data_IF_518110148342
#
_entry.id   IF_518110148342
#
_cell.length_a   1.000
_cell.length_b   1.000
_cell.length_c   1.000
_cell.angle_alpha   90.00
_cell.angle_beta   90.00
_cell.angle_gamma   90.00
#
_symmetry.space_group_name_H-M   'P 1'
#
loop_
_entity.id
_entity.type
_entity.pdbx_description
1 polymer ?
#
# COMPACT_ATOMS: atom_id res chain seq x y z
N UNK A 1 30.64 7.59 -11.95
CA UNK A 1 30.87 8.47 -12.39
C UNK A 1 31.07 9.53 -11.31
N UNK A 2 31.35 9.88 -10.27
CA UNK A 2 31.72 10.62 -9.45
C UNK A 2 31.34 12.16 -9.53
N UNK A 3 30.35 12.52 -9.41
CA UNK A 3 29.90 13.98 -9.38
C UNK A 3 30.41 14.81 -7.78
N UNK A 4 31.34 15.94 -7.74
CA UNK A 4 31.75 16.63 -6.66
C UNK A 4 30.90 16.60 -5.52
N UNK A 5 31.21 16.54 -4.45
CA UNK A 5 30.36 16.91 -2.90
C UNK A 5 30.04 18.40 -3.27
N UNK A 6 28.33 18.48 -3.81
CA UNK A 6 27.44 19.83 -3.22
C UNK A 6 26.22 19.04 -2.25
N UNK A 7 26.37 19.55 -1.14
CA UNK A 7 25.02 18.79 -0.38
C UNK A 7 24.16 20.09 -1.18
N UNK A 8 23.23 19.06 -1.97
CA UNK A 8 21.93 19.75 -2.41
C UNK A 8 20.82 19.69 -1.52
N UNK A 9 20.44 20.48 -0.70
CA UNK A 9 19.24 20.26 0.09
C UNK A 9 17.71 20.19 -0.54
N UNK A 10 17.62 19.10 -1.51
CA UNK A 10 15.96 19.09 -1.49
C UNK A 10 15.01 19.36 -0.33
N UNK A 11 14.31 20.31 0.27
CA UNK A 11 12.71 19.89 0.43
C UNK A 11 11.90 19.55 -0.52
N UNK A 12 11.54 18.44 0.15
CA UNK A 12 10.54 17.53 -0.55
C UNK A 12 9.36 18.94 -0.78
N UNK A 13 8.25 18.36 -2.01
CA UNK A 13 6.99 19.14 -1.42
C UNK A 13 6.34 18.24 -0.28
N UNK A 14 5.64 18.88 -0.45
CA UNK A 14 4.48 18.60 1.16
C UNK A 14 3.85 16.88 1.14
N UNK A 15 4.17 16.21 -0.18
CA UNK A 15 3.83 15.06 0.19
C UNK A 15 5.02 13.96 -0.10
N UNK A 16 6.36 14.65 0.22
CA UNK A 16 7.48 13.82 -0.30
C UNK A 16 8.17 14.01 -1.66
N UNK A 17 6.80 15.12 -2.49
CA UNK A 17 7.29 15.03 -3.82
C UNK A 17 8.57 15.59 -4.32
N UNK A 18 9.55 14.99 -5.02
CA UNK A 18 10.91 15.22 -5.72
C UNK A 18 10.67 15.89 -6.90
N UNK A 19 10.19 15.82 -7.63
CA UNK A 19 10.20 17.12 -8.81
C UNK A 19 9.85 18.52 -8.79
N UNK A 20 10.17 18.99 -7.55
CA UNK A 20 10.22 20.20 -7.27
C UNK A 20 11.24 20.99 -7.56
N UNK A 21 11.68 22.22 -8.09
CA UNK A 21 12.60 22.87 -8.36
C UNK A 21 12.17 24.29 -7.95
N UNK A 22 13.25 25.48 -8.01
CA UNK A 22 13.09 26.43 -8.03
C UNK A 22 14.53 27.73 -8.54
N UNK A 23 14.01 28.75 -8.72
CA UNK A 23 15.37 29.30 -9.63
C UNK A 23 16.74 29.53 -8.53
N UNK A 24 16.76 30.02 -7.23
CA UNK A 24 17.19 30.06 -6.07
C UNK A 24 18.13 28.97 -6.36
N UNK A 25 17.43 27.60 -5.98
CA UNK A 25 18.46 26.21 -5.99
C UNK A 25 19.09 25.75 -7.38
N UNK A 26 18.20 26.31 -8.38
CA UNK A 26 19.13 25.90 -9.68
C UNK A 26 20.08 26.89 -9.92
N UNK A 27 19.57 28.17 -9.44
CA UNK A 27 21.22 29.16 -9.46
C UNK A 27 22.66 28.55 -8.83
N UNK A 28 21.70 28.13 -7.59
CA UNK A 28 23.01 27.44 -6.19
C UNK A 28 23.61 26.10 -7.20
N UNK A 29 22.97 25.28 -7.31
CA UNK A 29 23.50 24.11 -8.35
C UNK A 29 24.44 24.26 -9.49
N UNK A 30 23.74 25.47 -10.23
CA UNK A 30 24.84 26.22 -11.53
C UNK A 30 26.05 26.70 -10.98
N UNK A 31 26.26 27.19 -10.00
CA UNK A 31 26.97 28.21 -9.65
C UNK A 31 28.81 28.21 -9.73
N UNK A 32 29.12 27.12 -9.93
CA UNK A 32 30.68 26.87 -9.93
C UNK A 32 30.97 26.20 -11.66
N UNK A 33 29.93 26.07 -12.39
CA UNK A 33 28.88 25.61 -13.90
C UNK A 33 28.36 26.34 -14.78
N UNK A 34 27.84 27.84 -14.70
CA UNK A 34 27.08 28.30 -15.10
C UNK A 34 27.20 28.55 -16.56
N UNK A 35 28.25 29.12 -17.31
CA UNK A 35 28.89 29.28 -18.07
C UNK A 35 28.60 27.67 -19.16
N UNK A 36 28.44 26.67 -18.70
CA UNK A 36 28.27 24.83 -19.38
C UNK A 36 27.17 24.86 -19.59
N UNK A 37 26.37 25.18 -18.22
CA UNK A 37 24.78 25.40 -18.67
C UNK A 37 24.00 26.05 -19.77
N UNK A 38 24.77 27.41 -20.36
CA UNK A 38 24.35 28.24 -21.08
C UNK A 38 24.28 29.67 -20.38
N UNK A 39 24.60 29.53 -18.99
CA UNK A 39 23.75 31.33 -18.33
C UNK A 39 25.61 31.74 -18.23
N UNK A 40 25.33 33.17 -18.58
CA UNK A 40 26.56 34.03 -17.72
C UNK A 40 26.38 34.36 -16.71
N UNK A 41 25.17 34.34 -16.29
CA UNK A 41 25.31 35.38 -14.82
C UNK A 41 23.65 34.47 -14.27
N UNK A 42 23.59 34.72 -12.86
CA UNK A 42 22.38 34.35 -11.96
C UNK A 42 21.03 34.92 -12.33
N UNK A 43 20.77 36.21 -12.92
CA UNK A 43 20.32 37.33 -13.13
C UNK A 43 19.50 36.27 -15.04
N UNK A 44 20.53 35.91 -15.86
CA UNK A 44 20.46 35.27 -17.07
C UNK A 44 19.62 33.81 -16.37
N UNK A 45 19.92 33.49 -15.42
CA UNK A 45 19.02 31.80 -15.24
C UNK A 45 17.60 32.63 -14.97
N UNK A 46 17.82 33.18 -13.50
CA UNK A 46 16.37 33.82 -13.41
C UNK A 46 15.18 34.18 -14.45
N UNK A 47 15.66 35.02 -15.17
CA UNK A 47 15.19 35.33 -16.54
C UNK A 47 14.41 34.39 -17.57
N UNK A 48 15.32 33.20 -17.90
CA UNK A 48 15.46 31.84 -18.39
C UNK A 48 14.15 31.21 -17.94
N UNK A 49 14.31 31.04 -16.46
CA UNK A 49 13.12 30.51 -15.54
C UNK A 49 11.98 30.88 -15.29
N UNK A 50 11.81 33.04 -15.64
CA UNK A 50 10.73 33.34 -15.64
C UNK A 50 9.94 33.06 -17.23
N UNK A 51 10.76 32.96 -18.07
CA UNK A 51 10.21 32.54 -19.66
C UNK A 51 9.19 30.98 -19.08
N UNK A 52 10.30 30.06 -19.19
CA UNK A 52 10.14 28.85 -18.56
C UNK A 52 8.47 28.53 -18.03
N UNK A 53 8.22 29.63 -17.10
CA UNK A 53 7.11 29.38 -16.16
C UNK A 53 5.85 29.91 -16.88
N UNK A 54 6.21 31.26 -17.74
CA UNK A 54 5.01 31.89 -18.77
C UNK A 54 5.04 31.07 -19.98
N UNK A 55 5.81 30.23 -20.35
CA UNK A 55 5.33 29.74 -21.60
C UNK A 55 4.74 28.28 -21.02
N UNK A 56 4.49 27.86 -20.14
CA UNK A 56 4.37 26.63 -19.61
C UNK A 56 5.11 25.35 -19.74
N UNK A 57 6.63 25.73 -19.78
CA UNK A 57 7.38 24.57 -19.75
C UNK A 57 7.13 23.80 -18.60
N UNK A 58 7.54 24.95 -17.23
CA UNK A 58 7.35 24.38 -16.06
C UNK A 58 6.06 24.96 -15.21
N UNK A 59 5.27 23.92 -14.14
CA UNK A 59 4.40 24.82 -13.88
C UNK A 59 4.16 24.76 -12.39
N UNK A 60 3.88 25.40 -11.74
CA UNK A 60 3.60 25.84 -10.35
C UNK A 60 3.13 24.22 -9.29
N UNK A 61 3.81 24.24 -8.61
CA UNK A 61 3.36 22.65 -7.23
C UNK A 61 3.32 23.50 -6.12
N UNK A 62 3.30 22.88 -5.16
CA UNK A 62 2.97 23.08 -3.56
C UNK A 62 4.21 24.23 -2.96
N UNK A 63 4.06 25.53 -2.23
CA UNK A 63 5.19 26.29 -1.54
C UNK A 63 6.39 26.90 -2.51
N UNK A 64 5.90 27.66 -3.49
CA UNK A 64 7.13 28.56 -4.29
C UNK A 64 7.93 27.34 -4.83
N UNK A 65 7.82 25.61 -5.62
CA UNK A 65 8.25 24.84 -6.43
C UNK A 65 7.41 25.02 -7.28
N UNK A 66 8.51 24.54 -8.75
CA UNK A 66 7.82 24.05 -9.74
C UNK A 66 8.27 23.06 -10.09
N UNK A 67 7.29 22.34 -11.08
CA UNK A 67 8.28 21.28 -11.96
C UNK A 67 7.82 21.07 -13.65
N UNK A 68 8.54 20.50 -14.21
CA UNK A 68 8.10 20.43 -15.31
C UNK A 68 7.04 19.93 -15.87
N UNK A 69 6.49 20.49 -17.24
CA UNK A 69 4.84 20.47 -17.46
C UNK A 69 5.02 19.20 -18.63
N UNK A 70 4.22 18.00 -18.39
CA UNK A 70 4.73 16.48 -18.78
C UNK A 70 5.12 15.64 -18.51
N UNK A 71 5.62 16.22 -17.13
CA UNK A 71 6.32 15.17 -16.16
C UNK A 71 5.53 14.68 -15.14
N UNK A 72 5.74 13.29 -15.19
CA UNK A 72 4.67 12.98 -13.90
C UNK A 72 5.74 13.67 -12.27
N UNK A 73 4.71 13.74 -11.55
CA UNK A 73 5.25 13.81 -10.07
C UNK A 73 6.02 12.57 -9.56
N UNK A 74 7.09 12.49 -9.39
CA UNK A 74 7.72 11.47 -8.61
C UNK A 74 7.59 12.12 -6.91
N UNK A 75 7.55 10.45 -6.24
CA UNK A 75 7.89 11.19 -4.73
C UNK A 75 9.06 10.11 -4.36
N UNK A 76 9.72 10.48 -2.93
CA UNK A 76 10.20 9.96 -2.03
C UNK A 76 10.18 8.61 -2.18
N UNK A 77 8.93 7.94 -2.18
CA UNK A 77 8.18 6.88 -2.33
C UNK A 77 8.74 5.92 -3.17
N UNK A 78 8.91 6.81 -4.66
CA UNK A 78 9.04 5.75 -5.46
C UNK A 78 10.65 5.25 -6.08
N UNK A 79 11.29 6.15 -4.83
CA UNK A 79 12.69 6.03 -4.95
C UNK A 79 13.05 4.28 -4.82
N UNK A 80 13.62 3.49 -5.37
CA UNK A 80 14.48 2.04 -4.74
C UNK A 80 15.98 2.42 -3.58
N UNK A 81 15.22 2.65 -2.81
CA UNK A 81 16.29 3.14 -1.07
C UNK A 81 16.98 1.63 -1.49
N UNK A 82 16.98 0.05 -2.05
CA UNK A 82 17.75 -0.71 -1.11
C UNK A 82 18.73 -0.93 -1.75
N UNK A 83 19.84 -1.21 -0.91
CA UNK A 83 21.05 -1.12 -0.49
C UNK A 83 21.47 -2.52 -2.18
N UNK A 84 22.55 -2.51 -2.85
CA UNK A 84 22.93 -3.45 -3.60
C UNK A 84 22.85 -5.21 -2.79
N UNK A 85 22.73 -5.83 -3.44
CA UNK A 85 21.73 -7.10 -3.01
C UNK A 85 20.56 -7.43 -1.87
N UNK A 86 20.02 -6.40 -1.19
CA UNK A 86 18.89 -6.08 -0.03
C UNK A 86 17.67 -6.56 -1.67
N UNK A 87 17.04 -7.62 -1.09
CA UNK A 87 15.67 -8.17 -1.50
C UNK A 87 14.63 -6.99 -1.22
N UNK A 88 14.53 -6.84 0.24
CA UNK A 88 13.22 -6.41 0.57
C UNK A 88 13.20 -4.82 0.34
N UNK A 89 12.02 -4.72 0.09
CA UNK A 89 11.32 -2.97 -1.05
C UNK A 89 11.27 -2.35 0.05
N UNK A 90 11.25 -1.32 -0.35
CA UNK A 90 10.75 -0.26 0.95
C UNK A 90 9.36 -0.20 1.80
N UNK A 91 9.30 -0.16 3.15
CA UNK A 91 8.15 -0.62 3.84
C UNK A 91 6.73 0.00 2.42
N UNK A 92 6.47 0.73 1.83
CA UNK A 92 6.12 1.64 1.47
C UNK A 92 5.70 1.29 -0.09
N UNK A 93 6.72 0.74 -0.54
CA UNK A 93 6.66 -0.46 -1.43
C UNK A 93 6.46 -1.89 -2.20
N UNK A 94 6.52 -2.46 -0.17
CA UNK A 94 6.32 -3.71 -0.28
C UNK A 94 4.86 -4.15 -0.59
N UNK A 95 4.50 -4.62 -1.79
CA UNK A 95 2.80 -4.69 -2.25
C UNK A 95 2.21 -5.69 -1.22
N UNK A 96 3.13 -6.75 -0.24
CA UNK A 96 2.33 -7.53 0.76
C UNK A 96 2.05 -6.47 1.87
N UNK A 97 2.89 -5.43 2.32
CA UNK A 97 2.06 -4.44 3.18
C UNK A 97 1.00 -4.02 2.81
N UNK A 98 1.40 -3.11 1.40
CA UNK A 98 0.07 -2.59 0.80
C UNK A 98 -0.93 -4.00 0.99
N UNK A 99 -1.24 -4.46 0.44
CA UNK A 99 -1.75 -5.79 0.90
C UNK A 99 -2.37 -5.78 1.98
N UNK A 100 -1.67 -5.70 2.76
CA UNK A 100 -2.19 -5.95 4.59
C UNK A 100 -3.19 -4.54 5.05
N UNK A 101 -2.69 -3.40 4.72
CA UNK A 101 -2.75 -1.83 5.39
C UNK A 101 -4.19 -1.70 4.60
N UNK A 102 -4.35 -1.79 3.19
CA UNK A 102 -5.28 -0.94 2.54
C UNK A 102 -6.41 -2.58 2.17
N UNK A 103 -6.20 -3.35 2.18
CA UNK A 103 -7.05 -4.08 1.96
C UNK A 103 -7.54 -5.38 3.65
N UNK A 104 -6.67 -6.09 3.75
CA UNK A 104 -6.87 -6.71 4.81
C UNK A 104 -7.59 -5.74 6.37
N UNK A 105 -6.66 -4.97 6.59
CA UNK A 105 -7.13 -4.04 7.74
C UNK A 105 -9.10 -3.64 7.50
N UNK A 106 -8.93 -3.25 6.30
CA UNK A 106 -10.58 -2.50 6.28
C UNK A 106 -11.37 -4.26 6.03
N UNK A 107 -11.31 -5.48 5.64
CA UNK A 107 -11.76 -6.45 6.05
C UNK A 107 -11.89 -6.51 7.41
N UNK A 108 -11.05 -6.60 8.45
CA UNK A 108 -10.55 -6.65 9.64
C UNK A 108 -11.86 -5.92 10.62
N UNK A 109 -11.45 -4.45 10.49
CA UNK A 109 -12.54 -3.69 11.01
C UNK A 109 -13.89 -4.41 10.47
N UNK A 110 -14.03 -4.54 9.80
CA UNK A 110 -15.61 -5.27 9.24
C UNK A 110 -16.24 -6.33 10.38
N UNK A 111 -15.42 -7.28 9.83
CA UNK A 111 -15.58 -8.04 10.80
C UNK A 111 -15.70 -7.86 12.31
N UNK A 112 -14.51 -6.97 12.81
CA UNK A 112 -14.90 -6.99 14.43
C UNK A 112 -16.36 -6.14 14.83
N UNK A 113 -16.28 -4.95 14.03
CA UNK A 113 -18.03 -4.57 13.78
C UNK A 113 -19.13 -5.27 13.76
N UNK A 114 -18.83 -6.89 12.90
CA UNK A 114 -19.85 -7.48 12.81
C UNK A 114 -20.07 -8.80 14.19
N UNK A 115 -19.11 -9.13 14.48
CA UNK A 115 -18.61 -10.05 15.62
C UNK A 115 -19.43 -8.85 16.71
N UNK A 116 -19.46 -7.73 16.49
CA UNK A 116 -20.17 -6.84 18.05
C UNK A 116 -21.45 -6.90 17.87
N UNK A 117 -22.46 -6.95 16.61
CA UNK A 117 -23.37 -7.12 16.17
C UNK A 117 -23.97 -8.31 16.49
N UNK A 118 -23.08 -9.50 16.14
CA UNK A 118 -23.69 -10.72 16.34
C UNK A 118 -23.88 -10.94 17.99
N UNK A 119 -22.88 -10.67 19.15
CA UNK A 119 -22.79 -10.58 20.27
C UNK A 119 -23.74 -10.08 20.83
N UNK A 120 -24.13 -8.96 20.44
CA UNK A 120 -25.56 -7.98 20.71
C UNK A 120 -26.86 -9.03 20.40
N UNK A 121 -26.66 -9.41 19.28
CA UNK A 121 -27.80 -10.40 19.20
C UNK A 121 -28.39 -11.50 19.93
N UNK A 122 -26.98 -12.20 20.19
CA UNK A 122 -27.13 -13.04 20.89
C UNK A 122 -26.87 -13.28 22.53
N UNK A 123 -27.19 -11.67 22.68
CA UNK A 123 -27.75 -11.41 24.05
C UNK A 123 -28.92 -10.92 23.91
N UNK A 124 -29.41 -9.87 23.10
CA UNK A 124 -30.50 -9.74 23.03
C UNK A 124 -31.63 -10.38 22.18
N UNK A 125 -31.67 -11.08 21.99
CA UNK A 125 -32.40 -12.20 20.70
C UNK A 125 -33.24 -11.27 19.93
N UNK A 126 -32.43 -9.97 19.92
CA UNK A 126 -32.95 -8.62 18.77
C UNK A 126 -31.85 -7.56 18.49
N UNK A 127 -32.32 -7.06 17.07
CA UNK A 127 -31.35 -6.08 17.04
C UNK A 127 -32.55 -4.35 16.76
N UNK A 128 -31.81 -3.37 17.01
CA UNK A 128 -32.73 -2.51 16.20
C UNK A 128 -32.57 -2.48 14.96
N UNK A 129 -33.81 -1.71 14.29
CA UNK A 129 -33.48 -1.63 12.39
C UNK A 129 -32.37 -1.04 11.89
N UNK A 130 -31.69 -0.09 12.85
CA UNK A 130 -30.34 0.42 12.46
C UNK A 130 -29.34 -0.69 12.21
N UNK A 131 -29.45 -1.43 14.04
CA UNK A 131 -28.01 -2.08 13.57
C UNK A 131 -28.95 -3.53 12.89
N UNK A 132 -29.91 -4.00 12.41
CA UNK A 132 -29.61 -4.86 11.15
C UNK A 132 -29.14 -4.60 10.00
N UNK A 133 -29.43 -3.51 9.59
CA UNK A 133 -28.72 -2.76 8.16
C UNK A 133 -27.55 -2.24 8.68
N UNK A 134 -26.66 -2.02 9.71
CA UNK A 134 -25.61 -2.21 9.95
C UNK A 134 -24.79 -3.70 10.14
N UNK A 135 -25.79 -4.60 10.53
CA UNK A 135 -25.21 -6.05 10.70
C UNK A 135 -25.24 -6.60 9.46
N UNK A 136 -25.67 -5.86 8.37
CA UNK A 136 -26.03 -6.50 7.17
C UNK A 136 -24.84 -5.82 6.57
N UNK A 137 -24.05 -4.41 6.33
CA UNK A 137 -23.33 -3.95 5.60
C UNK A 137 -21.82 -4.13 5.78
N UNK A 138 -21.64 -4.50 7.63
CA UNK A 138 -20.15 -4.89 7.97
C UNK A 138 -19.92 -6.25 7.82
N UNK A 139 -20.99 -7.35 7.82
CA UNK A 139 -20.76 -8.72 6.81
C UNK A 139 -20.44 -8.26 5.35
N UNK A 140 -21.31 -8.15 5.00
CA UNK A 140 -20.88 -7.61 3.21
C UNK A 140 -19.46 -7.23 3.36
N UNK A 141 -19.51 -5.68 3.42
CA UNK A 141 -18.01 -5.48 3.92
C UNK A 141 -16.92 -6.14 4.18
N UNK A 142 -17.22 -7.17 4.94
CA UNK A 142 -15.85 -7.82 5.30
C UNK A 142 -15.57 -8.70 4.51
N UNK A 143 -16.78 -9.65 3.96
CA UNK A 143 -16.34 -10.56 3.02
C UNK A 143 -16.30 -9.79 1.75
N UNK A 144 -16.16 -8.51 1.20
CA UNK A 144 -15.92 -8.06 0.16
C UNK A 144 -14.43 -7.87 -0.07
N UNK A 145 -14.09 -7.24 1.15
CA UNK A 145 -12.66 -6.43 1.17
C UNK A 145 -12.16 -8.17 1.61
N UNK A 146 -12.03 -9.25 2.09
CA UNK A 146 -11.82 -10.60 2.44
C UNK A 146 -11.70 -11.12 1.05
N UNK A 147 -12.66 -11.02 0.05
CA UNK A 147 -11.97 -11.43 -1.52
C UNK A 147 -10.74 -10.25 -2.44
N UNK A 148 -10.80 -9.50 -1.51
CA UNK A 148 -10.20 -8.62 -2.57
C UNK A 148 -8.74 -9.00 -1.77
N UNK A 149 -8.65 -9.51 -1.00
CA UNK A 149 -7.31 -9.56 -0.06
C UNK A 149 -6.53 -11.03 -0.52
N UNK A 150 -8.10 -11.64 -0.46
CA UNK A 150 -7.57 -13.13 -1.50
C UNK A 150 -7.26 -12.99 -3.03
N UNK A 151 -7.85 -12.43 -3.53
CA UNK A 151 -7.43 -11.70 -4.88
C UNK A 151 -6.15 -11.18 -5.00
N UNK A 152 -5.46 -10.41 -4.16
CA UNK A 152 -4.42 -9.89 -3.98
C UNK A 152 -3.63 -10.83 -3.76
N UNK A 153 -3.56 -11.85 -2.57
CA UNK A 153 -2.81 -12.79 -2.30
C UNK A 153 -2.22 -13.58 -3.41
N UNK A 154 -3.35 -14.31 -4.40
CA UNK A 154 -2.98 -15.20 -5.29
C UNK A 154 -2.24 -14.35 -6.67
N UNK A 155 -2.43 -13.03 -6.60
CA UNK A 155 -2.11 -12.24 -7.98
C UNK A 155 -0.56 -11.60 -7.33
N UNK A 156 -0.26 -11.82 -6.03
CA UNK A 156 1.25 -11.42 -5.82
C UNK A 156 2.13 -12.99 -6.15
N UNK A 157 1.56 -14.28 -6.34
CA UNK A 157 2.08 -15.06 -6.28
C UNK A 157 3.30 -15.44 -5.30
N UNK A 158 2.52 -15.58 -3.94
CA UNK A 158 3.27 -15.15 -2.71
C UNK A 158 3.99 -16.44 -2.50
N UNK A 159 4.12 -17.38 -2.81
CA UNK A 159 4.96 -18.90 -3.04
C UNK A 159 6.56 -18.19 -3.91
N UNK A 160 6.21 -17.92 -5.25
CA UNK A 160 7.51 -17.31 -6.11
C UNK A 160 8.33 -16.09 -5.33
N UNK A 161 7.16 -15.05 -5.02
CA UNK A 161 7.88 -13.79 -4.14
C UNK A 161 8.23 -13.87 -3.02
N UNK A 162 8.31 -15.29 -1.94
CA UNK A 162 8.38 -15.67 -0.73
C UNK A 162 10.28 -16.41 -1.21
N UNK A 163 10.31 -16.93 -2.10
CA UNK A 163 11.60 -18.10 -2.42
C UNK A 163 12.26 -17.26 -3.53
N UNK A 164 11.99 -15.84 -4.23
CA UNK A 164 12.68 -15.42 -5.18
C UNK A 164 13.61 -14.01 -5.12
N UNK A 165 11.90 -13.12 -4.39
CA UNK A 165 12.10 -11.92 -4.06
C UNK A 165 12.11 -11.43 -2.93
N UNK A 166 12.63 -12.36 -1.71
CA UNK A 166 13.10 -11.95 -0.36
C UNK A 166 13.79 -12.03 -0.15
N UNK A 167 14.60 -11.87 0.87
CA UNK A 167 15.77 -12.63 1.82
C UNK A 167 15.19 -13.78 2.35
N UNK A 168 16.04 -14.97 2.47
CA UNK A 168 16.19 -16.43 2.35
C UNK A 168 15.30 -16.59 3.75
N UNK A 169 15.42 -15.79 5.08
CA UNK A 169 14.81 -16.43 6.27
C UNK A 169 13.06 -15.81 6.20
N UNK A 170 12.47 -15.53 4.55
CA UNK A 170 11.08 -15.60 4.41
C UNK A 170 10.96 -17.33 4.09
N UNK A 171 11.68 -17.46 3.68
CA UNK A 171 11.16 -18.56 3.14
C UNK A 171 10.58 -19.59 4.20
N UNK A 172 11.10 -19.48 5.62
CA UNK A 172 9.95 -20.31 6.81
C UNK A 172 8.76 -19.94 6.91
N UNK A 173 8.20 -18.78 5.78
CA UNK A 173 6.97 -18.41 5.63
C UNK A 173 6.28 -19.78 4.48
N UNK A 174 6.92 -20.01 4.15
CA UNK A 174 6.32 -20.98 2.55
C UNK A 174 5.33 -22.10 3.45
N UNK A 175 5.76 -22.70 4.48
CA UNK A 175 4.53 -23.84 4.72
C UNK A 175 3.50 -22.78 5.25
N UNK A 176 3.26 -22.16 5.12
CA UNK A 176 1.90 -21.40 6.09
C UNK A 176 1.54 -20.71 4.42
N UNK A 177 2.24 -20.17 3.77
CA UNK A 177 2.09 -20.01 2.68
C UNK A 177 1.15 -20.99 1.80
N UNK A 178 1.30 -21.97 1.07
CA UNK A 178 1.10 -23.14 0.54
C UNK A 178 -0.23 -23.88 1.22
N UNK A 179 -0.17 -23.71 2.63
CA UNK A 179 -1.65 -23.68 3.33
C UNK A 179 -2.77 -22.99 2.92
N UNK A 180 -2.45 -21.98 3.01
CA UNK A 180 -3.36 -20.56 2.95
C UNK A 180 -3.82 -20.78 1.45
N UNK A 181 -2.77 -20.58 0.31
CA UNK A 181 -3.35 -21.04 -0.83
C UNK A 181 -4.25 -22.02 -1.19
N UNK A 182 -4.04 -23.39 -0.50
CA UNK A 182 -4.73 -24.60 -0.65
C UNK A 182 -5.99 -24.17 0.09
N UNK A 183 -6.41 -23.60 1.05
CA UNK A 183 -7.32 -23.46 1.67
C UNK A 183 -8.51 -21.90 1.35
N UNK A 184 -7.72 -21.24 0.59
CA UNK A 184 -8.42 -19.89 -0.38
C UNK A 184 -9.07 -20.69 -1.42
N UNK A 185 -8.54 -21.72 -2.32
CA UNK A 185 -8.78 -22.56 -3.62
C UNK A 185 -10.07 -23.03 -3.36
N UNK A 186 -10.54 -23.47 -2.33
CA UNK A 186 -11.72 -24.07 -2.19
C UNK A 186 -13.35 -23.42 -2.45
N UNK A 187 -12.80 -22.63 -1.64
CA UNK A 187 -14.33 -21.50 -2.06
C UNK A 187 -13.88 -19.93 -2.44
N UNK A 188 -12.91 -20.32 -2.70
CA UNK A 188 -12.72 -18.59 -2.89
C UNK A 188 -13.71 -18.08 -4.94
N UNK A 189 -13.77 -18.82 -5.55
CA UNK A 189 -14.42 -18.30 -6.28
C UNK A 189 -16.12 -18.07 -6.34
N UNK A 190 -16.81 -18.59 -5.35
CA UNK A 190 -17.69 -18.62 -4.28
C UNK A 190 -18.19 -17.32 -3.71
N UNK A 191 -16.33 -16.65 -3.39
CA UNK A 191 -16.79 -15.78 -2.38
C UNK A 191 -16.87 -14.68 -3.51
N UNK A 192 -15.94 -14.15 -4.56
CA UNK A 192 -15.80 -13.71 -5.72
C UNK A 192 -16.98 -13.60 -6.35
N UNK A 193 -18.33 -14.51 -6.66
CA UNK A 193 -19.33 -14.22 -7.30
C UNK A 193 -20.24 -13.36 -5.84
N UNK A 194 -20.02 -13.48 -4.64
CA UNK A 194 -20.60 -13.04 -3.68
C UNK A 194 -20.42 -11.58 -3.49
N UNK A 195 -19.01 -11.22 -3.83
CA UNK A 195 -18.69 -9.55 -3.43
C UNK A 195 -19.07 -9.54 -4.80
N UNK A 196 -19.37 -9.87 -5.96
CA UNK A 196 -19.97 -8.86 -7.21
C UNK A 196 -21.01 -8.18 -7.44
N UNK A 197 -22.03 -9.49 -6.38
CA UNK A 197 -23.43 -9.06 -6.56
C UNK A 197 -23.80 -8.13 -5.26
N UNK A 198 -22.80 -7.52 -4.48
CA UNK A 198 -22.51 -7.27 -3.43
C UNK A 198 -22.90 -5.72 -4.27
N UNK A 199 -21.45 -5.77 -4.48
CA UNK A 199 -20.71 -4.40 -4.75
C UNK A 199 -21.19 -3.77 -6.27
N UNK A 200 -21.75 -4.55 -6.60
CA UNK A 200 -22.34 -4.21 -8.13
C UNK A 200 -24.18 -4.18 -8.11
N UNK A 201 -24.95 -3.26 -8.67
CA UNK A 201 -26.30 -3.24 -8.74
C UNK A 201 -26.88 -5.17 -9.15
N UNK A 202 -27.86 -5.56 -8.18
CA UNK A 202 -27.93 -7.32 -8.47
C UNK A 202 -29.14 -6.92 -9.08
N UNK A 203 -28.93 -8.24 -10.02
CA UNK A 203 -29.54 -8.82 -11.11
C UNK A 203 -30.61 -10.02 -10.30
N UNK A 204 -30.06 -10.40 -9.35
CA UNK A 204 -30.54 -11.54 -8.79
C UNK A 204 -29.64 -11.91 -7.46
N UNK A 205 -30.02 -12.59 -6.40
CA UNK A 205 -29.94 -13.19 -4.61
C UNK A 205 -29.33 -14.23 -5.22
N UNK A 206 -29.25 -15.23 -6.00
CA UNK A 206 -28.95 -16.63 -5.85
C UNK A 206 -27.25 -16.77 -5.29
N UNK A 207 -26.48 -16.09 -5.83
CA UNK A 207 -25.03 -16.47 -5.57
C UNK A 207 -24.76 -15.84 -4.12
N UNK A 208 -25.88 -14.97 -3.38
CA UNK A 208 -25.45 -14.68 -1.97
C UNK A 208 -25.80 -15.69 -1.51
N UNK A 209 -27.50 -16.04 -1.74
CA UNK A 209 -27.84 -17.12 -0.80
C UNK A 209 -27.09 -18.47 -1.21
N UNK A 210 -26.63 -18.99 -1.89
CA UNK A 210 -25.83 -20.26 -2.52
C UNK A 210 -24.38 -20.08 -1.04
N UNK A 211 -23.58 -18.15 -1.26
CA UNK A 211 -22.55 -18.50 -0.37
C UNK A 211 -23.10 -18.60 1.18
N UNK A 212 -24.16 -18.08 1.62
CA UNK A 212 -24.64 -17.93 2.88
C UNK A 212 -25.50 -19.18 3.57
N UNK A 213 -25.59 -20.09 2.47
CA UNK A 213 -26.11 -21.85 2.79
C UNK A 213 -25.54 -22.42 3.67
N UNK A 214 -26.07 -23.05 4.83
CA UNK A 214 -25.64 -23.11 6.09
C UNK A 214 -25.38 -24.83 5.64
N UNK A 215 -25.56 -25.61 4.72
CA UNK A 215 -25.02 -26.53 3.99
C UNK A 215 -23.59 -26.89 3.74
N UNK A 216 -22.88 -25.67 3.21
CA UNK A 216 -21.77 -25.67 2.78
C UNK A 216 -21.02 -25.19 3.63
N UNK A 217 -21.02 -24.23 4.84
CA UNK A 217 -21.12 -23.60 5.54
C UNK A 217 -20.02 -22.49 5.33
N UNK A 218 -20.16 -21.60 4.17
CA UNK A 218 -18.61 -20.77 3.75
C UNK A 218 -18.60 -19.49 4.46
N UNK A 219 -19.32 -19.57 5.27
CA UNK A 219 -18.98 -18.32 6.52
C UNK A 219 -18.15 -18.32 7.68
N UNK A 220 -17.99 -20.26 7.72
CA UNK A 220 -16.85 -20.10 8.72
C UNK A 220 -15.37 -20.71 7.54
N UNK A 221 -15.59 -21.53 6.76
CA UNK A 221 -14.43 -21.13 5.67
C UNK A 221 -14.01 -19.53 5.82
N UNK A 222 -14.67 -18.66 5.45
CA UNK A 222 -14.34 -17.41 5.26
C UNK A 222 -13.67 -16.68 6.71
N UNK A 223 -14.27 -17.05 7.67
CA UNK A 223 -13.41 -16.52 9.15
C UNK A 223 -12.37 -17.43 8.85
N UNK A 224 -11.93 -18.55 9.04
CA UNK A 224 -10.63 -19.20 9.05
C UNK A 224 -9.83 -18.98 8.07
N UNK A 225 -9.81 -18.51 6.76
CA UNK A 225 -9.35 -17.60 5.86
C UNK A 225 -8.98 -16.07 6.37
N UNK A 226 -9.83 -15.47 6.83
CA UNK A 226 -9.57 -14.52 7.87
C UNK A 226 -8.42 -14.08 9.06
N UNK A 227 -8.81 -15.69 9.65
CA UNK A 227 -7.34 -16.01 10.82
C UNK A 227 -5.89 -16.20 10.08
N UNK A 228 -6.18 -17.00 9.20
CA UNK A 228 -5.12 -17.37 8.52
C UNK A 228 -4.33 -16.23 7.57
N UNK A 229 -4.90 -15.48 7.22
CA UNK A 229 -4.37 -14.27 6.56
C UNK A 229 -3.83 -13.28 7.57
N UNK A 230 -4.28 -13.10 8.62
CA UNK A 230 -4.47 -12.03 9.60
C UNK A 230 -2.33 -12.53 10.87
N UNK A 231 -2.74 -14.32 10.82
CA UNK A 231 -1.51 -14.87 11.35
C UNK A 231 -0.41 -14.87 10.45
N UNK A 232 -0.78 -14.55 8.71
CA UNK A 232 0.29 -14.86 8.12
C UNK A 232 0.93 -13.54 7.82
N UNK A 233 0.22 -12.55 7.97
CA UNK A 233 0.77 -10.83 7.72
C UNK A 233 1.26 -10.42 8.61
N UNK A 234 0.92 -11.03 10.06
CA UNK A 234 2.09 -10.87 11.31
C UNK A 234 3.39 -11.03 11.09
N UNK A 235 3.25 -12.85 10.74
CA UNK A 235 4.35 -12.93 10.66
C UNK A 235 5.26 -12.52 9.62
N UNK A 236 4.87 -12.27 8.37
CA UNK A 236 5.66 -11.41 7.57
C UNK A 236 5.96 -9.83 8.14
N UNK A 237 5.20 -9.45 8.80
CA UNK A 237 5.79 -7.91 9.02
C UNK A 237 6.81 -8.34 10.36
N UNK A 238 6.58 -9.28 11.29
CA UNK A 238 7.92 -9.41 11.98
C UNK A 238 8.63 -9.67 11.29
N UNK A 239 9.29 -10.52 10.41
CA UNK A 239 10.21 -10.61 9.25
C UNK A 239 10.74 -8.95 8.81
N UNK A 240 9.91 -8.50 8.37
CA UNK A 240 10.45 -6.88 7.55
C UNK A 240 10.59 -6.15 9.13
N UNK A 241 10.38 -6.23 10.33
CA UNK A 241 11.17 -5.46 11.16
C UNK A 241 12.30 -5.80 11.74
N UNK A 242 12.58 -7.55 11.52
CA UNK A 242 13.94 -7.70 11.66
C UNK A 242 14.93 -7.12 10.75
N UNK A 243 14.31 -7.90 9.52
CA UNK A 243 15.03 -7.46 8.80
C UNK A 243 15.39 -5.37 8.46
N UNK A 244 15.07 -4.71 8.62
CA UNK A 244 14.80 -3.25 8.72
C UNK A 244 16.08 -2.91 10.08
N UNK A 245 16.16 -3.26 11.08
CA UNK A 245 16.99 -3.55 11.91
C UNK A 245 18.25 -3.89 12.31
N UNK A 246 18.62 -5.15 11.15
CA UNK A 246 19.24 -5.74 10.99
C UNK A 246 20.10 -5.27 10.00
N UNK A 247 19.88 -4.64 8.76
CA UNK A 247 20.04 -3.82 7.71
C UNK A 247 20.20 -2.03 8.32
N UNK A 248 20.36 -1.69 9.24
CA UNK A 248 20.17 -0.28 9.61
C UNK A 248 18.97 0.50 9.29
N UNK A 249 17.70 0.21 8.37
CA UNK A 249 16.78 0.91 7.78
C UNK A 249 15.82 0.93 9.20
N UNK A 250 15.94 1.98 10.13
CA UNK A 250 15.29 1.83 11.12
C UNK A 250 14.13 3.06 10.59
N UNK A 251 14.42 4.10 9.80
CA UNK A 251 13.67 4.60 9.62
C UNK A 251 11.93 3.80 9.15
N UNK A 252 11.87 2.99 8.36
CA UNK A 252 11.19 2.14 7.86
C UNK A 252 10.47 1.15 8.99
N UNK A 253 10.83 1.00 9.89
CA UNK A 253 10.43 0.23 11.01
C UNK A 253 9.22 0.72 11.77
N UNK A 254 8.39 0.33 12.23
CA UNK A 254 7.32 0.47 13.76
C UNK A 254 8.18 0.68 14.73
N UNK A 255 8.92 -0.21 15.29
CA UNK A 255 10.33 0.29 16.42
C UNK A 255 11.26 1.18 16.55
N UNK A 256 11.73 1.81 15.12
CA UNK A 256 12.60 2.18 15.28
C UNK A 256 12.13 4.13 15.18
N UNK A 257 10.95 4.39 14.70
CA UNK A 257 10.36 5.48 15.00
C UNK A 257 10.65 6.17 16.50
N UNK A 258 11.87 7.04 17.13
CA UNK A 258 11.99 7.73 18.06
C UNK A 258 10.71 8.95 17.73
N UNK A 259 9.27 8.85 18.44
CA UNK A 259 8.81 10.13 18.98
C UNK A 259 9.25 10.98 18.77
N UNK A 260 9.33 12.17 18.33
CA UNK A 260 9.05 13.65 18.20
C UNK A 260 8.23 13.94 18.95
#
# INVERSE_FOLDING_TARGET
>A
MELPDGGVDFDFGRLGEISGLDAWRLSSFAKQRQESYGFATDDDLYECFGEAVNKNFIVPMATNLYRVANQPVEYVSSIDSRSEGDLLPHREQDKVLTLQVHYFYAAELMLKHYDSMVSKWDKNKKLSRHDEINFRIYMTSWLGFLAVTCEGYKDLGMYLLLNNERPVEYQELVPKCNQLSSSIKKHYHDLRKFRNNVFHMRANTDDTLAFLSPEVDRLSWARSIHRDLQSFFSDYRVFCECHYILNERRSEGEFGQKSK
#
